data_IF_588544081000
#
_entry.id   IF_588544081000
#
_cell.length_a   1.000
_cell.length_b   1.000
_cell.length_c   1.000
_cell.angle_alpha   90.00
_cell.angle_beta   90.00
_cell.angle_gamma   90.00
#
_symmetry.space_group_name_H-M   'P 1'
#
loop_
_entity.id
_entity.type
_entity.pdbx_description
1 polymer ?
#
# COMPACT_ATOMS: atom_id res chain seq x y z
N UNK A 1 -18.24 -9.66 17.83
CA UNK A 1 -17.75 -8.25 17.78
C UNK A 1 -16.55 -8.60 16.67
N UNK A 2 -16.00 -7.29 16.28
CA UNK A 2 -15.07 -7.27 15.24
C UNK A 2 -14.09 -6.07 16.10
N UNK A 3 -12.97 -7.09 15.93
CA UNK A 3 -11.57 -6.10 15.51
C UNK A 3 -10.58 -6.29 14.14
N UNK A 4 -10.07 -4.51 14.41
CA UNK A 4 -8.89 -4.69 12.99
C UNK A 4 -7.80 -4.18 13.49
N UNK A 5 -6.75 -4.63 13.21
CA UNK A 5 -4.89 -3.43 13.25
C UNK A 5 -4.63 -3.50 12.20
N UNK A 6 -4.69 -1.89 12.06
CA UNK A 6 -3.75 -1.46 11.00
C UNK A 6 -2.17 -1.75 11.20
N UNK A 7 -1.58 -2.96 10.24
CA UNK A 7 -0.47 -3.15 10.30
C UNK A 7 0.82 -2.13 9.75
N UNK A 8 0.31 -0.93 9.52
CA UNK A 8 1.84 -0.08 9.47
C UNK A 8 2.10 0.70 10.54
N UNK A 9 1.22 0.96 11.68
CA UNK A 9 1.40 1.15 13.16
C UNK A 9 0.52 0.61 13.88
N UNK A 10 -0.14 -0.44 13.74
CA UNK A 10 -0.38 -1.14 15.37
C UNK A 10 -1.86 -0.47 15.67
N UNK A 11 -2.30 0.10 15.24
CA UNK A 11 -3.51 1.13 15.98
C UNK A 11 -4.91 0.13 15.46
N UNK A 12 -5.27 -0.86 16.82
CA UNK A 12 -6.43 -1.22 16.86
C UNK A 12 -7.54 -0.01 16.78
N UNK A 13 -9.11 -0.90 16.30
CA UNK A 13 -10.18 -0.19 16.58
C UNK A 13 -11.08 -1.46 16.46
N UNK A 14 -12.15 -1.39 17.60
CA UNK A 14 -13.02 -2.51 17.80
C UNK A 14 -14.63 -2.05 16.95
N UNK A 15 -15.32 -2.94 16.47
CA UNK A 15 -16.49 -2.64 16.17
C UNK A 15 -17.79 -3.64 16.57
N UNK A 16 -18.96 -3.02 16.55
CA UNK A 16 -19.81 -3.86 17.16
C UNK A 16 -20.46 -4.94 16.08
N UNK A 17 -20.95 -4.89 14.62
CA UNK A 17 -21.39 -5.44 13.74
C UNK A 17 -20.61 -5.66 12.79
N UNK A 18 -20.74 -5.89 11.62
CA UNK A 18 -20.25 -6.34 10.27
C UNK A 18 -20.54 -4.88 9.35
N UNK A 19 -21.22 -4.23 9.71
CA UNK A 19 -21.48 -2.96 8.82
C UNK A 19 -21.14 -1.79 9.56
N UNK A 20 -20.88 -1.70 10.89
CA UNK A 20 -19.74 -0.84 11.29
C UNK A 20 -18.30 -0.80 10.99
N UNK A 21 -17.78 -2.10 10.47
CA UNK A 21 -17.00 -2.22 10.12
C UNK A 21 -16.34 -2.29 8.57
N UNK A 22 -17.49 -2.68 7.45
CA UNK A 22 -17.80 -2.27 6.14
C UNK A 22 -17.92 -0.85 5.92
N UNK A 23 -18.70 -0.30 6.70
CA UNK A 23 -18.32 1.65 6.86
C UNK A 23 -17.46 2.31 6.87
N UNK A 24 -16.52 1.36 7.66
CA UNK A 24 -14.74 2.11 8.19
C UNK A 24 -13.92 2.06 7.24
N UNK A 25 -14.29 0.85 6.75
CA UNK A 25 -13.25 0.48 5.84
C UNK A 25 -13.43 1.22 4.50
N UNK A 26 -14.76 1.25 4.09
CA UNK A 26 -14.92 1.76 2.90
C UNK A 26 -14.62 3.64 2.85
N UNK A 27 -14.67 4.00 4.48
CA UNK A 27 -14.19 4.96 4.44
C UNK A 27 -12.20 5.12 4.32
N UNK A 28 -11.64 4.21 4.78
CA UNK A 28 -10.61 4.40 4.99
C UNK A 28 -10.25 3.80 3.17
N UNK A 29 -10.68 3.19 2.49
CA UNK A 29 -10.79 3.09 0.94
C UNK A 29 -10.50 4.40 0.35
N UNK A 30 -11.96 5.37 0.49
CA UNK A 30 -11.65 6.51 -0.28
C UNK A 30 -10.35 7.35 0.35
N UNK A 31 -10.21 7.35 1.76
CA UNK A 31 -9.06 7.83 2.09
C UNK A 31 -8.16 7.43 1.35
N UNK A 32 -7.47 5.96 1.14
CA UNK A 32 -6.01 5.73 0.30
C UNK A 32 -6.39 6.04 -0.74
N UNK A 33 -7.86 6.28 -1.83
CA UNK A 33 -7.64 6.38 -3.00
C UNK A 33 -7.50 7.90 -3.41
N UNK A 34 -8.05 8.98 -2.49
CA UNK A 34 -7.58 9.93 -2.51
C UNK A 34 -5.96 10.67 -2.27
N UNK A 35 -5.29 9.61 -1.37
CA UNK A 35 -4.14 9.67 -1.02
C UNK A 35 -3.49 9.12 -2.06
N UNK A 36 -3.74 7.97 -2.84
CA UNK A 36 -2.80 7.09 -3.93
C UNK A 36 -1.84 6.15 -2.88
N UNK A 37 -2.19 5.92 -1.67
CA UNK A 37 -1.64 4.99 -0.56
C UNK A 37 -2.25 3.68 -0.52
N UNK A 38 -2.06 2.95 0.01
CA UNK A 38 -2.70 1.30 0.39
C UNK A 38 -1.82 1.54 1.83
N UNK A 39 -3.09 0.87 2.38
CA UNK A 39 -3.42 0.31 3.98
C UNK A 39 -3.65 -1.36 3.81
N UNK A 40 -3.19 -1.94 5.15
CA UNK A 40 -2.93 -3.55 4.79
C UNK A 40 -3.56 -3.13 6.58
N UNK A 41 -4.55 -4.21 6.55
CA UNK A 41 -5.35 -4.52 8.17
C UNK A 41 -5.73 -6.20 8.17
N UNK A 42 -5.12 -6.24 9.48
CA UNK A 42 -5.73 -7.68 10.26
C UNK A 42 -7.12 -7.48 10.98
N UNK A 43 -7.94 -8.06 10.12
CA UNK A 43 -9.49 -7.73 10.98
C UNK A 43 -9.70 -9.59 11.90
N UNK A 44 -10.23 -9.28 12.71
CA UNK A 44 -10.41 -10.33 13.69
C UNK A 44 -11.80 -10.74 14.10
N UNK A 45 -13.15 -11.57 14.17
CA UNK A 45 -13.91 -11.42 14.24
C UNK A 45 -14.19 -12.42 15.54
N UNK A 46 -14.67 -12.22 16.91
CA UNK A 46 -15.12 -12.58 17.83
C UNK A 46 -16.17 -13.61 18.20
N UNK A 47 -16.34 -14.46 18.89
CA UNK A 47 -17.95 -14.38 19.72
C UNK A 47 -18.38 -13.86 20.83
N UNK A 48 -19.06 -13.98 21.39
CA UNK A 48 -20.23 -13.44 22.39
C UNK A 48 -19.25 -14.10 23.42
N UNK A 49 -18.52 -14.97 23.76
CA UNK A 49 -17.14 -14.88 25.08
C UNK A 49 -15.66 -14.32 24.45
N UNK A 50 -15.44 -13.76 23.32
CA UNK A 50 -14.05 -13.29 23.31
C UNK A 50 -13.63 -14.43 22.88
N UNK A 51 -13.93 -15.19 22.04
CA UNK A 51 -13.01 -16.47 21.32
C UNK A 51 -13.15 -15.62 20.17
N UNK A 52 -11.81 -16.16 19.22
CA UNK A 52 -11.64 -15.77 18.34
C UNK A 52 -12.09 -16.45 17.15
N UNK A 53 -13.32 -16.26 16.20
CA UNK A 53 -14.00 -17.05 15.37
C UNK A 53 -13.71 -17.21 14.09
N UNK A 54 -12.61 -15.83 13.38
CA UNK A 54 -12.14 -15.48 12.05
C UNK A 54 -11.29 -14.70 12.06
N UNK A 55 -10.41 -14.56 11.35
CA UNK A 55 -9.27 -13.72 10.96
C UNK A 55 -9.30 -13.60 9.32
N UNK A 56 -8.72 -12.72 9.21
CA UNK A 56 -8.68 -12.41 7.37
C UNK A 56 -7.50 -10.93 7.45
N UNK A 57 -6.57 -10.78 6.50
CA UNK A 57 -5.65 -10.38 6.07
C UNK A 57 -6.44 -9.26 4.86
N UNK A 58 -6.37 -7.84 4.75
CA UNK A 58 -7.18 -6.86 3.94
C UNK A 58 -6.62 -5.69 3.27
N UNK A 59 -6.29 -5.60 2.46
CA UNK A 59 -5.25 -4.45 2.14
C UNK A 59 -6.64 -3.76 1.06
N UNK A 60 -6.48 -2.59 1.37
CA UNK A 60 -6.91 -1.47 0.09
C UNK A 60 -5.99 -0.26 0.25
N UNK A 61 -6.64 0.31 -1.25
CA UNK A 61 -7.63 -0.18 -2.25
C UNK A 61 -7.09 -1.36 -2.73
N UNK A 62 -7.85 -2.52 -3.42
CA UNK A 62 -7.81 -3.49 -3.97
C UNK A 62 -6.86 -3.33 -5.27
N UNK A 63 -6.04 -4.02 -5.86
CA UNK A 63 -5.83 -3.85 -7.20
C UNK A 63 -6.50 -3.77 -7.91
N UNK A 64 -7.27 -4.49 -8.31
CA UNK A 64 -8.62 -4.35 -9.17
C UNK A 64 -9.75 -3.73 -8.96
N UNK A 65 -10.89 -3.66 -9.79
CA UNK A 65 -12.39 -2.74 -9.37
C UNK A 65 -13.52 -3.95 -8.14
N UNK A 66 -12.39 -4.41 -7.73
CA UNK A 66 -13.16 -5.13 -6.31
C UNK A 66 -13.67 -3.56 -5.35
N UNK A 67 -15.07 -3.71 -4.75
CA UNK A 67 -15.41 -2.59 -3.52
C UNK A 67 -14.67 -3.62 -2.17
N UNK A 68 -14.94 -2.92 -1.16
CA UNK A 68 -14.51 -3.39 0.06
C UNK A 68 -15.76 -4.44 0.31
N UNK A 69 -16.50 -4.29 0.14
CA UNK A 69 -17.69 -5.66 0.57
C UNK A 69 -17.51 -6.51 -0.37
N UNK A 70 -17.15 -6.91 -1.42
CA UNK A 70 -16.18 -7.75 -2.32
C UNK A 70 -15.39 -8.30 -1.88
N UNK A 71 -14.44 -7.58 -1.54
CA UNK A 71 -13.14 -7.70 -0.44
C UNK A 71 -13.11 -8.32 0.45
N UNK A 72 -14.43 -7.79 1.43
CA UNK A 72 -14.86 -8.78 3.02
C UNK A 72 -15.50 -10.06 2.83
N UNK A 73 -15.90 -10.27 1.67
CA UNK A 73 -16.78 -11.46 1.13
C UNK A 73 -17.68 -12.21 2.11
N UNK A 74 -16.73 -13.42 2.87
CA UNK A 74 -18.23 -14.27 3.44
C UNK A 74 -17.73 -13.39 5.23
N UNK A 75 -16.97 -12.91 5.18
CA UNK A 75 -16.02 -12.80 6.56
C UNK A 75 -17.08 -12.16 7.45
N UNK A 76 -17.38 -12.56 8.78
CA UNK A 76 -18.34 -11.95 9.56
C UNK A 76 -19.73 -12.64 9.10
N UNK A 77 -19.70 -12.78 8.09
CA UNK A 77 -20.98 -13.51 8.18
C UNK A 77 -21.43 -14.61 9.17
N UNK A 78 -22.19 -14.82 9.65
CA UNK A 78 -22.55 -16.55 10.12
C UNK A 78 -22.99 -17.18 9.18
N UNK A 79 -22.10 -17.80 9.23
CA UNK A 79 -21.58 -19.45 8.63
C UNK A 79 -21.63 -20.36 9.68
N UNK A 80 -22.82 -20.86 10.53
CA UNK A 80 -22.73 -22.35 10.56
C UNK A 80 -22.08 -23.11 9.82
N UNK A 81 -20.92 -23.93 10.73
CA UNK A 81 -19.94 -24.78 9.97
C UNK A 81 -19.97 -25.06 8.37
N UNK A 82 -19.22 -24.64 7.23
CA UNK A 82 -19.27 -25.35 6.10
C UNK A 82 -17.84 -25.03 5.61
N UNK A 83 -17.33 -25.85 5.85
CA UNK A 83 -15.38 -25.65 5.55
C UNK A 83 -15.39 -26.17 3.96
N UNK A 84 -15.24 -25.03 3.19
CA UNK A 84 -15.13 -25.19 1.69
C UNK A 84 -13.59 -24.63 1.57
N UNK A 85 -12.56 -24.13 1.05
CA UNK A 85 -11.68 -25.42 0.10
C UNK A 85 -10.35 -25.37 0.73
N UNK A 86 -8.90 -26.29 0.86
CA UNK A 86 -8.60 -26.72 -0.79
C UNK A 86 -7.58 -28.25 -0.23
N UNK A 87 -7.27 -29.17 -0.89
CA UNK A 87 -6.19 -29.10 -1.81
C UNK A 87 -5.23 -29.45 -0.18
N UNK A 88 -5.40 -31.17 0.03
CA UNK A 88 -3.92 -31.98 0.10
C UNK A 88 -3.08 -31.61 0.12
N UNK A 89 -1.83 -31.07 0.87
CA UNK A 89 -0.31 -31.84 1.29
C UNK A 89 -0.62 -32.50 2.57
N UNK A 90 -0.09 -33.66 2.27
CA UNK A 90 0.70 -34.28 3.23
C UNK A 90 1.76 -33.88 3.87
N UNK A 91 1.66 -33.73 5.28
CA UNK A 91 2.89 -33.71 6.34
C UNK A 91 2.83 -34.74 7.05
N UNK A 92 4.38 -35.50 7.52
CA UNK A 92 4.91 -36.24 7.60
C UNK A 92 4.98 -36.31 9.42
N UNK A 93 4.82 -37.78 9.70
CA UNK A 93 4.73 -37.88 11.44
C UNK A 93 6.06 -37.49 11.75
N UNK A 94 6.25 -36.99 13.28
CA UNK A 94 6.96 -37.20 13.91
C UNK A 94 6.59 -37.82 15.38
N UNK A 95 7.55 -38.84 15.77
CA UNK A 95 7.23 -40.13 16.79
C UNK A 95 7.84 -40.08 17.28
N UNK A 96 7.27 -39.87 18.83
CA UNK A 96 8.04 -40.15 20.00
C UNK A 96 7.05 -41.60 20.83
N UNK A 97 8.07 -42.52 20.74
CA UNK A 97 7.75 -43.86 21.71
C UNK A 97 7.82 -43.70 23.52
N UNK A 98 7.18 -44.58 24.19
CA UNK A 98 6.07 -45.77 24.42
C UNK A 98 6.06 -45.63 25.64
N UNK A 99 4.96 -46.92 26.42
CA UNK A 99 4.76 -48.11 25.69
C UNK A 99 3.11 -48.70 26.85
N UNK A 100 2.46 -49.67 25.99
CA UNK A 100 2.12 -50.47 26.58
C UNK A 100 1.58 -51.76 25.68
N UNK A 101 1.47 -52.85 25.88
CA UNK A 101 0.12 -54.37 25.37
C UNK A 101 -0.57 -54.31 25.11
N UNK A 102 -0.83 -54.96 23.83
CA UNK A 102 -0.78 -56.26 23.55
C UNK A 102 -1.72 -56.63 22.37
N UNK A 103 -1.78 -57.38 21.49
CA UNK A 103 -1.55 -58.92 21.11
C UNK A 103 -1.46 -59.28 19.69
N UNK A 104 -1.11 -60.20 19.54
CA UNK A 104 -1.30 -60.89 18.34
C UNK A 104 -2.01 -60.84 17.36
N UNK A 105 -2.29 -61.43 15.86
CA UNK A 105 -1.59 -62.52 15.33
C UNK A 105 -1.32 -62.10 14.03
N UNK A 106 -0.90 -63.00 13.12
CA UNK A 106 -0.64 -63.46 11.84
C UNK A 106 -1.15 -63.16 10.81
N UNK A 107 -0.99 -62.41 9.64
CA UNK A 107 -0.35 -64.20 8.33
C UNK A 107 0.41 -63.28 7.40
N UNK A 108 0.94 -63.90 6.47
CA UNK A 108 2.24 -63.64 5.53
C UNK A 108 1.72 -64.33 4.03
N UNK A 109 1.64 -63.49 2.99
CA UNK A 109 1.71 -64.11 1.41
C UNK A 109 2.40 -62.88 1.05
N UNK A 110 3.63 -63.40 0.46
CA UNK A 110 4.18 -63.14 -0.63
C UNK A 110 4.40 -64.04 -2.11
N UNK A 111 5.11 -64.07 -3.37
CA UNK A 111 5.02 -62.59 -4.30
C UNK A 111 4.67 -63.41 -5.62
N UNK A 112 5.29 -62.59 -7.00
CA UNK A 112 6.51 -62.66 -7.98
C UNK A 112 5.04 -63.94 -9.03
N UNK A 113 5.70 -63.25 -10.55
CA UNK A 113 6.07 -62.73 -11.33
C UNK A 113 5.94 -62.51 -12.70
N UNK A 114 6.47 -61.61 -13.66
CA UNK A 114 6.27 -61.78 -15.12
C UNK A 114 5.56 -62.33 -16.46
N UNK A 115 5.24 -61.67 -17.48
CA UNK A 115 6.47 -61.82 -18.67
C UNK A 115 6.30 -60.80 -19.72
N UNK A 116 7.11 -60.58 -20.04
CA UNK A 116 7.90 -59.54 -21.40
C UNK A 116 6.75 -58.96 -22.21
N UNK A 117 7.42 -57.74 -22.57
CA UNK A 117 7.73 -57.04 -23.85
C UNK A 117 8.04 -57.60 -24.63
N UNK A 118 7.33 -57.07 -26.23
CA UNK A 118 7.97 -57.43 -27.17
C UNK A 118 8.79 -55.89 -27.34
N UNK A 119 10.00 -55.97 -27.51
CA UNK A 119 10.36 -54.26 -28.45
C UNK A 119 10.22 -54.47 -29.66
N UNK A 120 9.69 -53.31 -30.23
CA UNK A 120 9.82 -52.85 -31.73
C UNK A 120 10.41 -51.55 -31.66
N UNK A 121 11.31 -51.54 -32.74
CA UNK A 121 12.36 -50.66 -32.93
C UNK A 121 11.78 -49.36 -33.15
N UNK A 122 11.56 -48.52 -33.21
CA UNK A 122 11.19 -47.23 -33.92
C UNK A 122 11.29 -46.41 -32.84
N UNK A 123 11.93 -46.32 -31.37
CA UNK A 123 11.42 -45.29 -30.40
C UNK A 123 12.32 -44.10 -30.16
N UNK A 124 13.27 -44.11 -31.92
CA UNK A 124 14.02 -43.39 -32.09
C UNK A 124 13.59 -41.83 -32.05
N UNK A 125 12.52 -41.51 -32.61
CA UNK A 125 11.62 -40.36 -33.55
C UNK A 125 10.98 -39.92 -32.30
N UNK A 126 10.45 -40.48 -31.32
CA UNK A 126 9.58 -40.05 -30.58
C UNK A 126 10.46 -39.32 -29.14
N UNK A 127 11.12 -40.04 -29.17
CA UNK A 127 12.90 -39.56 -28.23
C UNK A 127 12.94 -37.84 -28.75
N UNK A 128 13.52 -38.02 -29.84
CA UNK A 128 13.83 -36.67 -30.31
C UNK A 128 12.52 -35.88 -30.30
N UNK A 129 11.50 -36.15 -30.71
CA UNK A 129 10.25 -34.86 -30.75
C UNK A 129 10.21 -34.55 -29.20
N UNK A 130 10.16 -35.72 -28.05
CA UNK A 130 10.02 -34.95 -26.93
C UNK A 130 11.11 -33.72 -26.48
N UNK A 131 12.65 -34.19 -26.98
CA UNK A 131 13.47 -33.71 -26.32
C UNK A 131 13.26 -31.89 -27.00
N UNK A 132 12.88 -31.92 -28.22
CA UNK A 132 12.51 -30.84 -28.94
C UNK A 132 11.35 -29.80 -28.21
N UNK A 133 9.63 -30.35 -27.55
CA UNK A 133 9.15 -29.87 -26.80
C UNK A 133 9.60 -29.22 -25.46
N UNK A 134 10.69 -29.69 -24.81
CA UNK A 134 11.09 -29.21 -23.71
C UNK A 134 11.73 -28.28 -23.75
N UNK A 135 12.51 -28.08 -24.89
CA UNK A 135 13.59 -26.77 -25.26
C UNK A 135 12.54 -25.33 -25.85
N UNK A 136 11.67 -25.75 -26.07
CA UNK A 136 10.77 -25.04 -26.66
C UNK A 136 9.65 -24.62 -25.06
N UNK A 137 8.98 -25.31 -24.09
CA UNK A 137 8.47 -24.81 -23.03
C UNK A 137 9.67 -24.12 -22.28
N UNK A 138 10.84 -24.25 -22.39
CA UNK A 138 12.11 -23.34 -21.63
C UNK A 138 11.94 -22.04 -22.22
N UNK A 139 11.68 -21.83 -23.78
CA UNK A 139 11.84 -20.63 -24.06
C UNK A 139 10.79 -19.51 -23.71
N UNK A 140 9.31 -20.50 -23.97
CA UNK A 140 8.28 -19.87 -23.82
C UNK A 140 8.25 -19.11 -21.96
N UNK A 141 9.27 -19.85 -21.11
CA UNK A 141 9.22 -19.48 -19.51
C UNK A 141 9.91 -18.45 -19.70
N UNK A 142 10.65 -18.20 -20.25
CA UNK A 142 12.36 -16.98 -20.41
C UNK A 142 11.56 -15.81 -21.06
N UNK A 143 10.65 -16.12 -22.44
CA UNK A 143 10.15 -14.94 -23.09
C UNK A 143 8.89 -14.28 -21.89
N UNK A 144 8.04 -15.36 -20.96
CA UNK A 144 7.20 -14.65 -19.97
C UNK A 144 8.00 -13.63 -19.00
N UNK A 145 8.86 -14.32 -18.48
CA UNK A 145 9.90 -13.46 -17.77
C UNK A 145 10.06 -12.09 -18.55
N UNK A 146 10.48 -12.35 -19.75
CA UNK A 146 11.32 -10.89 -20.39
C UNK A 146 10.72 -9.77 -20.67
N UNK A 147 9.17 -10.33 -21.17
CA UNK A 147 7.86 -9.37 -21.77
C UNK A 147 6.55 -9.39 -20.87
N UNK A 148 7.18 -9.21 -19.23
CA UNK A 148 7.03 -8.80 -17.95
C UNK A 148 7.75 -7.31 -18.56
N UNK A 149 7.70 -6.62 -18.97
CA UNK A 149 8.04 -5.19 -19.08
C UNK A 149 7.02 -4.49 -18.21
N UNK A 150 7.44 -4.81 -16.69
CA UNK A 150 6.97 -4.09 -15.86
C UNK A 150 6.83 -2.56 -16.25
N UNK A 151 5.17 -2.64 -16.46
CA UNK A 151 4.90 -0.78 -16.29
C UNK A 151 5.35 -0.32 -15.29
N UNK A 152 5.96 0.88 -15.72
CA UNK A 152 6.47 2.03 -15.12
C UNK A 152 5.21 2.40 -13.80
N UNK A 153 4.77 1.31 -12.85
CA UNK A 153 4.20 1.82 -11.83
C UNK A 153 5.22 3.09 -11.26
N UNK A 154 4.83 4.17 -11.53
CA UNK A 154 5.82 5.15 -10.64
C UNK A 154 6.01 4.65 -9.27
N UNK A 155 7.48 4.98 -9.67
CA UNK A 155 7.97 4.57 -8.09
C UNK A 155 7.54 5.38 -6.87
N UNK A 156 6.62 4.85 -6.27
CA UNK A 156 5.92 5.98 -5.27
C UNK A 156 7.36 5.62 -3.91
N UNK A 157 8.00 6.65 -4.01
CA UNK A 157 8.76 6.87 -3.21
C UNK A 157 7.82 7.32 -1.63
N UNK A 158 7.94 6.44 -0.90
CA UNK A 158 7.58 6.09 0.62
C UNK A 158 8.47 7.62 1.25
N UNK A 159 7.79 8.66 0.87
CA UNK A 159 8.97 10.15 1.55
C UNK A 159 8.53 9.84 2.57
N UNK A 160 9.09 9.87 3.64
CA UNK A 160 8.89 10.45 5.37
C UNK A 160 9.10 11.91 4.71
N UNK A 161 7.62 12.33 5.00
CA UNK A 161 7.58 14.00 4.83
C UNK A 161 8.17 14.40 6.18
N UNK A 162 9.13 15.60 5.78
CA UNK A 162 9.51 16.34 6.72
C UNK A 162 8.91 17.26 7.07
N UNK A 163 8.05 17.10 8.28
CA UNK A 163 7.02 17.94 8.93
C UNK A 163 7.65 19.00 9.37
N UNK A 164 9.05 19.40 9.53
CA UNK A 164 9.49 20.20 10.16
C UNK A 164 9.69 21.36 8.70
N UNK A 165 9.38 21.26 7.52
CA UNK A 165 9.36 21.63 6.19
C UNK A 165 8.00 21.86 5.73
N UNK A 166 7.25 21.04 6.22
CA UNK A 166 5.94 21.19 5.39
C UNK A 166 5.31 22.15 6.81
N UNK A 167 5.18 22.70 8.31
CA UNK A 167 4.97 22.85 8.89
C UNK A 167 5.19 25.03 9.27
N UNK A 168 6.74 24.62 8.22
CA UNK A 168 7.56 25.96 8.06
C UNK A 168 6.90 26.63 6.80
N UNK A 169 7.05 26.13 5.67
CA UNK A 169 5.76 26.31 4.16
C UNK A 169 4.76 26.40 4.69
N UNK A 170 3.87 26.06 5.58
CA UNK A 170 2.62 26.04 5.78
C UNK A 170 2.24 27.66 6.35
N UNK A 171 3.25 28.01 7.70
CA UNK A 171 3.33 29.03 8.06
C UNK A 171 3.70 30.27 7.29
N UNK A 172 4.66 30.55 6.39
CA UNK A 172 5.38 30.72 5.15
C UNK A 172 3.82 31.59 4.32
N UNK A 173 3.20 30.94 4.16
CA UNK A 173 2.07 30.52 3.15
C UNK A 173 1.19 31.68 3.41
N UNK A 174 0.77 31.54 4.57
CA UNK A 174 -0.42 32.36 5.44
C UNK A 174 0.19 34.15 5.05
N UNK A 175 1.33 34.17 5.70
CA UNK A 175 2.24 35.41 5.83
C UNK A 175 2.50 36.00 3.86
N UNK A 176 2.86 34.85 3.09
CA UNK A 176 2.73 35.24 1.59
C UNK A 176 1.35 35.59 0.90
N UNK A 177 0.47 35.30 1.26
CA UNK A 177 -0.62 35.35 0.61
C UNK A 177 -1.62 37.05 1.24
N UNK A 178 -0.84 37.23 2.59
CA UNK A 178 -2.18 37.74 3.96
C UNK A 178 -0.90 39.40 2.97
N UNK A 179 0.19 39.47 2.56
CA UNK A 179 0.82 40.47 1.77
C UNK A 179 1.58 41.20 3.34
N UNK A 180 2.22 40.14 4.40
CA UNK A 180 2.37 40.15 5.84
C UNK A 180 3.99 40.78 5.54
N UNK A 181 4.26 41.80 6.56
CA UNK A 181 5.69 42.22 6.54
C UNK A 181 6.50 41.13 7.45
N UNK A 182 5.84 40.22 8.01
CA UNK A 182 6.38 38.65 8.82
C UNK A 182 6.93 38.14 7.62
N UNK A 183 6.24 37.97 6.56
CA UNK A 183 7.15 37.05 5.14
C UNK A 183 7.95 36.66 5.31
N UNK A 184 8.89 38.31 5.35
CA UNK A 184 10.65 39.19 5.14
C UNK A 184 11.85 37.73 6.26
N UNK A 185 10.97 37.47 7.44
CA UNK A 185 11.33 36.30 8.00
C UNK A 185 11.82 35.00 7.42
N UNK A 186 11.24 34.50 6.48
CA UNK A 186 11.27 33.13 6.02
C UNK A 186 11.99 33.19 4.52
N UNK A 187 12.30 34.50 3.94
CA UNK A 187 12.83 34.42 2.86
C UNK A 187 14.62 34.65 2.70
N UNK A 188 15.16 34.11 1.73
CA UNK A 188 16.43 33.99 2.08
C UNK A 188 16.72 35.44 1.71
N UNK A 189 17.83 35.55 2.46
CA UNK A 189 18.54 37.10 2.10
C UNK A 189 19.07 37.25 0.62
N UNK A 190 19.47 36.36 0.19
CA UNK A 190 20.01 36.29 -1.44
C UNK A 190 18.70 36.45 -2.57
N UNK A 191 18.04 36.64 -2.01
CA UNK A 191 16.35 36.52 -3.02
C UNK A 191 15.97 37.65 -2.97
N UNK A 192 15.40 38.75 -4.42
CA UNK A 192 14.41 39.50 -4.47
C UNK A 192 13.33 39.53 -3.69
N UNK A 193 12.78 40.53 -2.73
CA UNK A 193 11.54 40.30 -2.27
C UNK A 193 10.12 40.91 -3.22
N UNK A 194 10.50 41.76 -4.54
CA UNK A 194 9.65 41.97 -5.34
C UNK A 194 8.84 40.46 -6.22
N UNK A 195 10.07 39.43 -6.24
CA UNK A 195 9.50 38.35 -6.76
C UNK A 195 8.39 37.60 -5.65
N UNK A 196 8.29 37.76 -5.04
CA UNK A 196 7.43 37.43 -3.97
C UNK A 196 6.02 38.42 -3.42
N UNK A 197 5.81 39.13 -4.36
CA UNK A 197 4.70 39.94 -4.17
C UNK A 197 3.21 39.08 -5.19
N UNK A 198 2.16 39.23 -4.15
CA UNK A 198 1.40 38.95 -4.68
C UNK A 198 -0.11 39.27 -4.87
N UNK A 199 -1.41 38.73 -5.18
CA UNK A 199 -2.62 39.52 -4.68
C UNK A 199 -2.96 38.77 -3.13
N UNK A 200 -3.35 39.81 -2.72
CA UNK A 200 -3.55 39.53 -1.23
C UNK A 200 -4.91 39.11 -0.94
N UNK A 201 -4.64 37.93 -0.63
CA UNK A 201 -6.25 36.85 -0.10
C UNK A 201 -5.43 35.87 1.55
N UNK A 202 -7.31 35.52 1.53
CA UNK A 202 -6.92 34.67 3.24
C UNK A 202 -6.75 33.41 2.53
N UNK A 203 -5.74 32.66 3.09
CA UNK A 203 -6.21 31.23 2.67
C UNK A 203 -6.90 30.11 3.40
N UNK A 204 -7.54 29.35 2.78
CA UNK A 204 -8.81 28.83 3.80
C UNK A 204 -8.71 27.41 3.85
N UNK A 205 -7.71 26.70 2.97
CA UNK A 205 -7.43 25.36 3.07
C UNK A 205 -6.17 25.02 2.19
N UNK A 206 -5.06 24.65 3.33
CA UNK A 206 -3.51 24.77 2.71
C UNK A 206 -3.12 22.70 2.57
N UNK A 207 -3.15 22.35 1.28
CA UNK A 207 -3.00 20.83 1.08
C UNK A 207 -1.77 20.65 0.68
N UNK A 208 -0.75 19.83 1.27
CA UNK A 208 0.08 18.93 0.96
C UNK A 208 0.16 18.00 -0.13
N UNK A 209 0.47 18.36 -1.78
CA UNK A 209 0.35 17.36 -2.82
C UNK A 209 1.58 16.53 -2.61
N UNK A 210 2.82 17.51 -2.36
CA UNK A 210 3.72 16.43 -2.93
C UNK A 210 5.22 16.98 -2.27
N UNK A 211 5.94 16.60 -2.04
CA UNK A 211 7.37 16.58 -1.16
C UNK A 211 8.01 15.75 -1.98
N UNK A 212 9.46 17.02 -2.42
CA UNK A 212 10.88 16.42 -3.00
C UNK A 212 11.36 16.52 -2.33
N UNK A 213 12.66 15.76 -1.51
CA UNK A 213 13.57 16.20 -0.85
C UNK A 213 14.94 15.79 -1.46
N UNK A 214 15.55 16.66 -1.61
CA UNK A 214 17.25 16.91 -2.47
C UNK A 214 18.38 17.07 -1.58
N UNK A 215 19.19 16.42 -0.86
CA UNK A 215 19.60 16.79 0.31
C UNK A 215 19.18 17.47 1.52
N UNK A 216 19.56 18.73 2.02
CA UNK A 216 19.26 20.06 2.46
C UNK A 216 18.25 20.87 2.02
N UNK A 217 18.13 20.42 0.67
CA UNK A 217 16.83 21.34 -0.17
C UNK A 217 15.53 20.33 -0.08
N UNK A 218 14.42 21.24 -0.02
CA UNK A 218 13.10 19.99 0.43
C UNK A 218 12.24 21.04 -1.00
N UNK A 219 11.68 20.46 -1.53
CA UNK A 219 10.63 21.43 -2.85
C UNK A 219 9.08 20.72 -2.38
N UNK A 220 8.49 21.60 -1.81
CA UNK A 220 7.17 20.92 -1.22
C UNK A 220 5.82 21.70 -2.10
N UNK A 221 5.17 21.10 -2.65
CA UNK A 221 3.67 21.98 -3.63
C UNK A 221 2.63 21.51 -2.79
N UNK A 222 1.63 22.33 -2.75
CA UNK A 222 0.52 22.69 -2.09
C UNK A 222 -0.44 23.10 -3.14
N UNK A 223 -1.99 22.02 -2.60
CA UNK A 223 -2.93 22.97 -3.30
C UNK A 223 -3.53 23.85 -1.99
N UNK A 224 -3.96 25.03 -2.78
CA UNK A 224 -4.57 26.49 -1.61
C UNK A 224 -5.92 26.58 -2.30
N UNK A 225 -6.54 26.62 -1.72
CA UNK A 225 -8.05 27.59 -2.17
C UNK A 225 -7.30 29.10 -0.60
N UNK A 226 -7.91 29.48 -1.84
CA UNK A 226 -7.94 31.68 -1.34
C UNK A 226 -9.41 31.87 -1.39
N UNK A 227 -9.75 32.63 -0.16
CA UNK A 227 -10.53 33.68 -0.53
C UNK A 227 -10.22 35.15 -0.50
N UNK A 228 -10.61 35.96 -1.29
CA UNK A 228 -10.31 37.71 -1.99
C UNK A 228 -11.24 38.30 -1.38
N UNK A 229 -10.68 39.88 -1.12
CA UNK A 229 -11.11 40.70 -0.39
C UNK A 229 -12.44 40.50 -0.58
N UNK A 230 -13.20 40.58 -2.32
CA UNK A 230 -14.12 40.18 -2.91
C UNK A 230 -15.30 39.87 -2.66
N UNK A 231 -14.89 38.44 -1.63
CA UNK A 231 -15.34 37.30 -1.67
C UNK A 231 -15.34 36.49 -2.50
N UNK A 232 -14.40 36.51 -3.81
CA UNK A 232 -14.23 35.17 -4.90
C UNK A 232 -13.13 33.96 -4.18
N UNK A 233 -13.43 32.69 -4.55
CA UNK A 233 -12.36 31.91 -4.33
C UNK A 233 -11.64 31.15 -5.42
N UNK A 234 -10.46 31.19 -5.64
CA UNK A 234 -9.74 30.37 -6.52
C UNK A 234 -9.04 29.29 -5.54
N UNK A 235 -8.97 28.05 -5.87
CA UNK A 235 -8.08 26.74 -6.09
C UNK A 235 -6.22 27.32 -6.79
N UNK A 236 -5.26 26.96 -6.54
CA UNK A 236 -4.26 27.60 -7.04
C UNK A 236 -3.23 26.26 -6.24
N UNK A 237 -2.19 25.83 -7.62
CA UNK A 237 -1.00 24.57 -7.08
C UNK A 237 0.03 26.23 -6.48
N UNK A 238 0.33 25.31 -5.49
CA UNK A 238 1.81 26.55 -5.07
C UNK A 238 3.03 25.74 -5.09
N UNK A 239 3.98 26.07 -5.67
CA UNK A 239 5.44 25.00 -5.44
C UNK A 239 6.20 26.09 -4.62
N UNK A 240 7.30 25.70 -3.52
CA UNK A 240 7.76 25.90 -2.75
C UNK A 240 9.31 25.60 -3.06
N UNK A 241 10.23 25.83 -2.73
CA UNK A 241 11.72 25.48 -2.53
C UNK A 241 12.67 25.76 -0.87
N UNK A 242 12.72 25.32 -0.45
CA UNK A 242 12.68 25.62 1.14
C UNK A 242 14.34 24.85 0.95
N UNK A 243 15.37 25.90 2.65
CA UNK A 243 16.75 24.99 2.34
C UNK A 243 16.60 24.98 3.81
N UNK A 244 17.09 23.87 4.74
CA UNK A 244 17.93 24.14 6.32
C UNK A 244 18.32 25.02 6.24
N UNK A 245 18.78 25.91 7.24
CA UNK A 245 19.07 27.11 7.99
C UNK A 245 19.16 26.93 9.64
N UNK A 246 20.33 26.83 10.24
CA UNK A 246 19.88 26.83 11.50
C UNK A 246 19.96 28.32 12.39
N UNK A 247 20.67 29.60 11.16
CA UNK A 247 20.61 30.76 11.99
C UNK A 247 19.11 31.02 11.72
N UNK A 248 18.48 30.83 10.64
CA UNK A 248 16.97 30.88 10.64
C UNK A 248 16.04 31.13 11.74
N UNK A 249 15.01 31.92 11.84
CA UNK A 249 14.15 32.22 12.97
C UNK A 249 13.58 30.51 13.14
N UNK A 250 13.29 30.09 11.78
CA UNK A 250 12.34 29.20 11.73
C UNK A 250 12.91 27.84 11.43
N UNK A 251 14.42 27.39 11.46
CA UNK A 251 15.37 26.56 11.30
C UNK A 251 14.93 26.31 9.46
N UNK A 252 14.63 27.39 8.73
CA UNK A 252 14.29 26.93 7.61
C UNK A 252 14.56 28.47 6.52
N UNK A 253 14.63 28.72 5.64
CA UNK A 253 14.26 29.63 4.68
C UNK A 253 13.58 29.00 2.92
N UNK A 254 12.69 30.04 2.87
CA UNK A 254 12.47 29.75 1.29
C UNK A 254 13.78 30.32 0.64
N UNK A 255 14.21 29.65 -0.55
CA UNK A 255 15.92 29.57 -1.49
C UNK A 255 14.80 29.81 -2.60
N UNK A 256 14.11 29.86 -3.27
CA UNK A 256 14.16 30.49 -4.56
C UNK A 256 12.32 31.05 -4.99
N UNK A 257 11.96 31.59 -5.69
CA UNK A 257 10.67 32.42 -5.88
C UNK A 257 9.77 31.60 -5.46
N UNK A 258 8.88 31.81 -5.03
CA UNK A 258 7.72 30.59 -5.32
C UNK A 258 6.71 30.68 -6.87
N UNK A 259 6.15 29.44 -7.15
CA UNK A 259 5.91 29.29 -8.80
C UNK A 259 4.43 29.22 -8.24
N UNK A 260 3.62 29.44 -8.83
CA UNK A 260 2.37 29.89 -8.77
C UNK A 260 1.34 29.14 -9.87
N UNK A 261 0.16 28.34 -9.98
CA UNK A 261 0.13 27.78 -11.32
C UNK A 261 -1.50 27.94 -10.86
N UNK A 262 -2.43 27.74 -11.57
CA UNK A 262 -4.14 26.87 -12.07
C UNK A 262 -4.03 25.63 -11.08
N UNK A 263 -4.64 25.25 -10.37
CA UNK A 263 -5.29 23.94 -9.93
C UNK A 263 -6.55 23.67 -10.71
N UNK A 264 -6.52 22.33 -11.66
CA UNK A 264 -7.61 21.92 -11.92
C UNK A 264 -8.89 21.40 -11.56
#
# INVERSE_FOLDING_TARGET
MFRITRLSNGQQRDFQNREELEFYLEGEENRCLQLNTTATFQLFHFDKNEELLESMELTIPSSGEQDVKDLLGEFGLKKDKTFFWSRGTKQEKVQKKTPKASTATKEMSKPKPSVRASHNSSNRFWVMIALLFSIFSLAISLTNHYNNKVEDKPKVEQTTVDQGADVFCRYFISNYFANSSAREDFISNSLDLKQFDTDKATTVSVLLEKEVMTKKVTTLTYVINCRYDDNTTANKRLTLTVKQNNEAKYGYLVSKAPKLTAYP
#
